data_IF_714443222616
#
_entry.id   IF_714443222616
#
_cell.length_a   1.000
_cell.length_b   1.000
_cell.length_c   1.000
_cell.angle_alpha   90.00
_cell.angle_beta   90.00
_cell.angle_gamma   90.00
#
_symmetry.space_group_name_H-M   'P 1'
#
loop_
_entity.id
_entity.type
_entity.pdbx_description
1 polymer ?
#
# COMPACT_ATOMS: atom_id res chain seq x y z
N UNK A 1 -6.29 -10.06 -23.42
CA UNK A 1 -6.39 -8.84 -22.47
C UNK A 1 -7.64 -8.75 -22.28
N UNK A 2 -8.17 -8.79 -21.39
CA UNK A 2 -9.54 -8.79 -20.23
C UNK A 2 -10.06 -7.49 -20.12
N UNK A 3 -11.12 -7.67 -20.80
CA UNK A 3 -11.62 -5.91 -21.11
C UNK A 3 -12.59 -5.74 -19.78
N UNK A 4 -13.08 -6.68 -18.77
CA UNK A 4 -13.89 -7.00 -18.02
C UNK A 4 -13.14 -6.82 -16.44
N UNK A 5 -13.08 -5.88 -15.91
CA UNK A 5 -12.73 -5.31 -14.44
C UNK A 5 -13.26 -6.23 -13.49
N UNK A 6 -14.59 -6.67 -13.55
CA UNK A 6 -14.91 -7.38 -12.59
C UNK A 6 -15.12 -8.79 -12.47
N UNK A 7 -14.12 -9.44 -13.51
CA UNK A 7 -13.56 -10.76 -14.02
C UNK A 7 -11.90 -10.78 -13.20
N UNK A 8 -11.38 -9.40 -13.53
CA UNK A 8 -10.09 -9.31 -13.06
C UNK A 8 -10.11 -9.09 -11.15
N UNK A 9 -11.10 -8.43 -11.01
CA UNK A 9 -11.23 -8.26 -9.53
C UNK A 9 -12.12 -9.47 -8.98
N UNK A 10 -12.61 -10.44 -9.50
CA UNK A 10 -13.08 -11.81 -8.61
C UNK A 10 -11.68 -12.74 -8.45
N UNK A 11 -10.89 -12.73 -9.48
CA UNK A 11 -9.75 -13.21 -9.52
C UNK A 11 -8.61 -12.82 -8.87
N UNK A 12 -8.27 -11.66 -7.99
CA UNK A 12 -7.82 -11.35 -7.08
C UNK A 12 -8.27 -12.14 -5.71
N UNK A 13 -10.37 -11.53 -5.75
CA UNK A 13 -10.84 -12.27 -4.47
C UNK A 13 -10.71 -13.88 -4.10
N UNK A 14 -10.64 -14.62 -5.63
CA UNK A 14 -10.05 -15.89 -5.31
C UNK A 14 -8.99 -16.07 -4.57
N UNK A 15 -8.12 -15.29 -5.19
CA UNK A 15 -6.68 -15.50 -4.66
C UNK A 15 -6.57 -15.38 -3.40
N UNK A 16 -7.56 -14.47 -2.98
CA UNK A 16 -7.41 -14.06 -1.73
C UNK A 16 -8.51 -14.91 -0.58
N UNK A 17 -8.83 -15.84 -1.10
CA UNK A 17 -9.99 -16.27 -0.38
C UNK A 17 -9.29 -17.54 0.86
N UNK A 18 -8.46 -17.74 1.15
CA UNK A 18 -7.60 -18.85 1.83
C UNK A 18 -6.78 -17.89 3.08
N UNK A 19 -6.95 -16.57 2.80
CA UNK A 19 -6.63 -15.79 3.29
C UNK A 19 -5.23 -14.98 3.02
N UNK A 20 -4.06 -15.65 3.75
CA UNK A 20 -2.98 -14.40 3.33
C UNK A 20 -2.55 -15.16 1.74
N UNK A 21 -2.58 -14.42 0.89
CA UNK A 21 -2.03 -14.81 -0.16
C UNK A 21 -0.82 -15.52 -0.55
N UNK A 22 -0.57 -16.22 -1.07
CA UNK A 22 0.71 -17.06 -1.94
C UNK A 22 1.51 -16.09 -2.23
N UNK A 23 3.51 -16.15 -2.19
CA UNK A 23 4.53 -15.45 -2.75
C UNK A 23 4.19 -15.49 -4.22
N UNK A 24 3.17 -16.28 -5.40
CA UNK A 24 2.87 -16.46 -6.42
C UNK A 24 1.73 -15.23 -6.69
N UNK A 25 1.04 -15.37 -5.95
CA UNK A 25 -0.18 -14.71 -5.96
C UNK A 25 0.02 -13.07 -5.37
N UNK A 26 1.13 -12.85 -4.72
CA UNK A 26 1.68 -11.84 -4.51
C UNK A 26 2.53 -11.22 -5.27
N UNK A 27 3.05 -11.74 -6.57
CA UNK A 27 4.25 -11.24 -7.66
C UNK A 27 2.80 -10.71 -8.56
N UNK A 28 1.82 -11.40 -8.55
CA UNK A 28 0.75 -11.07 -9.90
C UNK A 28 -0.04 -9.93 -9.56
N UNK A 29 -0.17 -9.81 -7.99
CA UNK A 29 -0.85 -8.58 -7.24
C UNK A 29 -0.12 -7.22 -7.78
N UNK A 30 1.01 -6.95 -7.64
CA UNK A 30 2.31 -6.51 -7.97
C UNK A 30 2.43 -6.14 -9.14
N UNK A 31 2.16 -6.76 -10.13
CA UNK A 31 2.22 -6.81 -11.86
C UNK A 31 0.87 -6.00 -11.90
N UNK A 32 -0.35 -6.22 -11.81
CA UNK A 32 -1.54 -5.94 -12.08
C UNK A 32 -1.32 -4.50 -11.10
N UNK A 33 -1.28 -4.36 -10.20
CA UNK A 33 -0.98 -2.69 -9.74
C UNK A 33 -0.24 -1.68 -10.29
N UNK A 34 1.03 -2.27 -10.91
CA UNK A 34 1.44 -1.42 -11.93
C UNK A 34 0.97 -1.25 -13.30
N UNK A 35 -0.10 -2.32 -13.81
CA UNK A 35 -0.24 -2.43 -15.12
C UNK A 35 -2.01 -1.69 -15.55
N UNK A 36 -2.12 -2.54 -14.45
CA UNK A 36 -4.16 -2.42 -14.49
C UNK A 36 -4.75 -1.01 -14.02
N UNK A 37 -4.89 -0.31 -14.46
CA UNK A 37 -5.14 1.36 -13.98
C UNK A 37 -6.64 0.93 -13.91
N UNK A 38 -7.69 0.09 -13.66
CA UNK A 38 -8.96 -0.24 -13.75
C UNK A 38 -9.07 0.34 -12.50
N UNK A 39 -10.04 1.65 -11.88
CA UNK A 39 -10.10 1.87 -10.60
C UNK A 39 -10.65 0.51 -9.68
N UNK A 40 -11.22 -0.02 -9.96
CA UNK A 40 -12.08 -1.24 -8.91
C UNK A 40 -10.97 -2.19 -9.05
N UNK A 41 -9.60 -2.46 -10.11
CA UNK A 41 -9.14 -3.53 -9.80
C UNK A 41 -7.49 -2.61 -8.54
N UNK A 42 -7.56 -1.92 -9.11
CA UNK A 42 -6.48 -0.79 -7.62
C UNK A 42 -7.46 -0.97 -6.49
N UNK A 43 -8.52 -0.65 -6.04
CA UNK A 43 -8.91 -0.61 -4.27
C UNK A 43 -9.16 -1.97 -4.15
N UNK A 44 -9.49 -3.14 -4.94
CA UNK A 44 -9.28 -4.65 -4.54
C UNK A 44 -7.64 -4.94 -4.40
N UNK A 45 -6.83 -4.07 -4.82
CA UNK A 45 -5.51 -4.55 -4.47
C UNK A 45 -5.01 -4.07 -3.18
N UNK A 46 -5.44 -2.49 -2.84
CA UNK A 46 -5.21 -1.44 -1.83
C UNK A 46 -5.78 -2.49 -0.57
N UNK A 47 -6.84 -3.15 -0.61
CA UNK A 47 -7.61 -3.86 0.26
C UNK A 47 -6.75 -4.89 0.53
N UNK A 48 -6.06 -5.74 -0.45
CA UNK A 48 -5.36 -6.93 -0.11
C UNK A 48 -4.03 -6.59 0.77
N UNK A 49 -3.15 -5.45 1.01
CA UNK A 49 -2.75 -4.64 1.81
C UNK A 49 -2.28 -5.34 3.15
N UNK A 50 -3.96 -5.42 3.74
CA UNK A 50 -4.36 -5.90 4.70
C UNK A 50 -4.05 -7.63 5.36
N UNK A 51 -4.25 -8.37 4.13
CA UNK A 51 -4.34 -9.49 4.27
C UNK A 51 -2.73 -10.10 4.18
N UNK A 52 -1.54 -8.96 4.20
CA UNK A 52 -0.24 -9.18 4.09
C UNK A 52 0.35 -9.15 5.27
N UNK A 53 1.45 -10.12 5.62
CA UNK A 53 2.43 -9.80 6.77
C UNK A 53 2.78 -8.26 6.20
N UNK A 54 3.55 -7.47 7.46
CA UNK A 54 4.02 -6.39 7.46
C UNK A 54 4.58 -6.11 6.41
N UNK A 55 5.65 -6.95 6.65
CA UNK A 55 7.28 -7.21 6.04
C UNK A 55 7.23 -7.06 4.68
N UNK A 56 5.49 -7.52 3.97
CA UNK A 56 5.57 -8.19 2.38
C UNK A 56 4.90 -7.34 1.56
N UNK A 57 4.09 -5.54 2.79
CA UNK A 57 3.18 -4.73 2.40
C UNK A 57 3.70 -3.82 1.40
N UNK A 58 5.26 -3.46 1.34
CA UNK A 58 5.91 -2.27 0.73
C UNK A 58 5.73 -2.88 -0.70
N UNK A 59 5.99 -3.71 -1.43
CA UNK A 59 6.22 -3.93 -3.00
C UNK A 59 5.12 -3.58 -3.64
N UNK A 60 3.50 -4.02 -2.93
CA UNK A 60 2.62 -3.91 -3.41
C UNK A 60 2.02 -2.62 -2.90
N UNK A 61 2.59 -2.10 -2.25
CA UNK A 61 2.35 -0.69 -1.63
C UNK A 61 3.40 0.54 -3.15
N UNK A 62 4.64 -0.13 -3.07
CA UNK A 62 4.79 0.73 -4.07
C UNK A 62 4.46 0.45 -5.39
N UNK A 63 3.87 -0.43 -5.88
CA UNK A 63 3.18 -0.28 -7.38
C UNK A 63 1.76 0.41 -7.27
N UNK A 64 1.16 -0.20 -6.05
CA UNK A 64 0.23 0.74 -5.93
C UNK A 64 0.22 2.44 -6.18
N UNK A 65 1.06 3.35 -6.07
CA UNK A 65 1.32 4.39 -6.04
C UNK A 65 2.54 4.98 -7.07
N UNK A 66 2.54 3.84 -7.72
CA UNK A 66 3.35 4.20 -9.08
C UNK A 66 2.78 4.82 -10.30
N UNK A 67 1.29 5.17 -9.88
CA UNK A 67 1.03 6.46 -10.70
C UNK A 67 0.13 7.24 -10.15
N UNK A 68 -0.19 8.09 -10.46
CA UNK A 68 -1.09 9.52 -10.06
C UNK A 68 -1.89 9.52 -10.43
N UNK A 69 -2.69 8.40 -11.25
CA UNK A 69 -4.29 8.16 -11.84
C UNK A 69 -5.43 8.80 -10.89
N UNK A 70 -4.99 8.19 -9.70
CA UNK A 70 -6.24 8.00 -8.70
C UNK A 70 -5.22 9.55 -7.49
N UNK A 71 -4.78 10.22 -7.79
CA UNK A 71 -3.75 11.51 -6.74
C UNK A 71 -5.37 12.09 -6.10
N UNK A 72 -5.98 12.35 -6.68
CA UNK A 72 -7.42 12.91 -6.14
C UNK A 72 -8.93 12.15 -5.84
N UNK A 73 -8.44 10.81 -5.93
CA UNK A 73 -9.60 10.21 -5.34
C UNK A 73 -9.35 10.15 -3.78
N UNK A 74 -11.07 10.01 -3.43
CA UNK A 74 -10.97 10.22 -1.86
C UNK A 74 -11.02 8.74 -1.22
N UNK A 75 -10.97 7.68 -1.88
CA UNK A 75 -10.74 6.45 -1.20
C UNK A 75 -9.52 5.87 -1.61
N UNK A 76 -8.58 5.40 -2.83
CA UNK A 76 -7.77 4.98 -2.90
C UNK A 76 -6.80 5.47 -2.20
N UNK A 77 -5.76 6.40 -2.04
CA UNK A 77 -4.85 6.96 -0.95
C UNK A 77 -4.94 7.00 -0.12
N UNK A 78 -6.40 6.55 0.81
CA UNK A 78 -6.50 6.41 2.34
C UNK A 78 -6.44 5.26 2.26
N UNK A 79 -6.84 4.22 1.00
CA UNK A 79 -6.67 2.91 1.35
C UNK A 79 -5.32 1.97 1.49
N UNK A 80 -4.72 2.58 0.84
CA UNK A 80 -3.44 2.63 0.78
C UNK A 80 -2.58 2.82 1.84
N UNK A 81 -2.79 3.84 2.87
CA UNK A 81 -1.88 4.39 3.73
C UNK A 81 -2.27 3.68 4.94
N UNK A 82 -4.05 3.32 4.94
CA UNK A 82 -4.44 2.45 6.17
C UNK A 82 -3.62 0.46 5.88
N UNK A 83 -2.94 0.57 4.70
CA UNK A 83 -2.49 -0.95 4.98
C UNK A 83 -0.80 -0.81 5.09
N UNK A 84 -0.47 0.47 5.08
CA UNK A 84 1.41 0.65 5.13
C UNK A 84 1.31 1.19 7.00
N UNK A 85 -0.07 2.04 6.90
CA UNK A 85 0.42 2.32 8.77
C UNK A 85 1.08 1.40 9.59
N UNK A 86 0.42 0.71 9.77
CA UNK A 86 0.92 -0.28 10.54
C UNK A 86 2.45 -0.68 10.09
N UNK A 87 2.85 -1.01 8.67
CA UNK A 87 4.34 -1.53 8.74
C UNK A 87 5.29 -0.55 8.80
N UNK A 88 4.75 0.82 8.98
CA UNK A 88 6.16 2.03 9.06
C UNK A 88 6.99 1.60 10.30
N UNK A 89 6.39 1.63 11.64
CA UNK A 89 7.15 1.41 12.70
C UNK A 89 8.32 0.39 12.57
N UNK A 90 7.91 -0.43 11.33
CA UNK A 90 8.57 -2.09 11.49
C UNK A 90 9.62 -1.81 10.72
N UNK A 91 9.33 -0.61 9.47
CA UNK A 91 10.80 -0.58 8.72
C UNK A 91 10.73 0.39 8.33
N UNK A 92 11.12 1.62 8.51
CA UNK A 92 11.59 3.04 8.36
C UNK A 92 12.03 3.30 7.10
N UNK A 93 12.93 2.54 6.99
CA UNK A 93 13.59 2.94 5.92
C UNK A 93 12.79 2.56 4.70
N UNK A 94 12.52 1.45 4.57
CA UNK A 94 11.22 1.08 3.74
C UNK A 94 10.18 2.51 3.25
N UNK A 95 9.55 3.05 4.65
CA UNK A 95 8.61 4.01 4.76
C UNK A 95 9.75 5.32 4.02
N UNK A 96 10.76 5.58 4.11
CA UNK A 96 11.45 6.75 3.37
C UNK A 96 11.22 6.60 2.04
N UNK A 97 12.08 5.10 1.92
CA UNK A 97 11.91 4.81 -0.50
C UNK A 97 10.36 4.91 -0.54
N UNK A 98 9.71 4.87 -0.50
CA UNK A 98 8.52 5.25 -0.47
C UNK A 98 7.79 6.51 -0.63
N UNK A 99 8.52 7.21 -0.01
CA UNK A 99 8.11 8.34 -0.07
C UNK A 99 8.66 8.85 -1.56
N UNK A 100 10.25 8.53 -1.60
CA UNK A 100 10.99 9.02 -2.97
C UNK A 100 10.25 8.56 -4.39
N UNK A 101 9.77 7.91 -4.19
CA UNK A 101 8.82 6.96 -5.59
C UNK A 101 7.38 7.11 -5.10
N UNK A 102 6.49 7.32 -4.36
CA UNK A 102 5.08 7.87 -4.47
C UNK A 102 4.85 8.82 -5.01
N UNK A 103 3.68 8.38 -6.50
CA UNK A 103 3.16 9.62 -7.21
C UNK A 103 1.72 10.02 -6.28
N UNK A 104 0.99 9.55 -4.92
CA UNK A 104 -0.09 9.22 -4.51
C UNK A 104 0.31 11.19 -3.40
N UNK A 105 0.16 11.92 -3.56
CA UNK A 105 0.42 12.99 -2.54
C UNK A 105 0.04 13.01 -1.39
N UNK A 106 -1.05 12.41 -1.13
CA UNK A 106 -1.46 11.75 0.49
C UNK A 106 -0.65 10.97 0.74
N UNK A 107 -0.61 9.84 0.33
CA UNK A 107 -0.18 8.75 0.77
C UNK A 107 1.63 9.59 1.74
N UNK A 108 2.09 10.25 0.90
CA UNK A 108 3.60 11.04 1.15
C UNK A 108 3.28 11.28 2.32
N UNK A 109 2.34 12.25 2.51
CA UNK A 109 2.08 13.46 3.18
C UNK A 109 1.85 12.53 4.74
N UNK A 110 1.04 11.50 4.63
CA UNK A 110 0.99 10.85 5.72
C UNK A 110 1.83 9.97 6.31
N UNK A 111 2.88 9.13 5.57
CA UNK A 111 3.92 8.41 5.97
C UNK A 111 5.14 9.49 6.62
N UNK A 112 5.05 10.59 5.95
CA UNK A 112 6.07 11.41 6.54
C UNK A 112 5.29 12.00 8.06
N UNK A 113 4.04 12.55 8.12
CA UNK A 113 3.85 12.88 9.08
C UNK A 113 3.81 11.49 9.91
N UNK A 114 3.75 10.38 9.93
CA UNK A 114 4.33 9.40 11.27
C UNK A 114 5.11 9.36 11.00
N UNK A 115 6.04 9.60 10.27
CA UNK A 115 7.94 9.00 10.63
C UNK A 115 8.20 10.65 11.56
N UNK A 116 7.32 11.53 11.61
CA UNK A 116 7.82 12.81 12.25
C UNK A 116 7.44 12.52 14.02
N UNK A 117 5.93 12.08 13.64
CA UNK A 117 5.63 11.55 15.05
C UNK A 117 6.23 10.81 16.14
N UNK A 118 6.76 9.82 15.41
CA UNK A 118 7.58 8.60 15.48
C UNK A 118 8.69 9.24 16.18
N UNK A 119 9.16 9.92 15.79
CA UNK A 119 10.90 10.65 15.96
C UNK A 119 10.83 11.51 16.97
N UNK A 120 8.82 12.33 17.24
CA UNK A 120 9.26 12.97 18.72
C UNK A 120 8.41 12.21 19.53
N UNK A 121 8.04 11.16 19.44
CA UNK A 121 8.50 10.29 20.47
C UNK A 121 8.95 9.54 20.97
N UNK A 122 9.93 9.23 20.33
CA UNK A 122 11.38 8.74 20.48
C UNK A 122 12.65 9.89 21.21
N UNK A 123 12.31 11.19 20.69
CA UNK A 123 12.63 12.53 21.63
C UNK A 123 12.19 12.82 23.22
N UNK A 124 11.04 12.50 23.16
CA UNK A 124 10.59 12.57 24.64
C UNK A 124 10.87 11.28 25.43
N UNK A 125 10.80 10.22 25.06
CA UNK A 125 11.72 9.22 25.72
C UNK A 125 12.81 9.31 25.89
N UNK A 126 13.65 9.42 25.30
CA UNK A 126 15.45 10.02 25.81
C UNK A 126 15.24 11.22 26.31
N UNK A 127 14.59 12.45 26.51
CA UNK A 127 14.26 13.50 27.54
C UNK A 127 13.76 13.33 28.90
N UNK A 128 12.44 11.82 29.05
CA UNK A 128 12.28 11.65 30.46
C UNK A 128 13.13 10.66 31.05
N UNK A 129 13.31 11.16 32.43
CA UNK A 129 14.58 10.49 32.86
C UNK A 129 13.76 9.03 33.63
#
# INVERSE_FOLDING_TARGET
HDKNEHIRVWAIKFLNDSGTPSAVALKRFVQMARADIAGLVQLHLASTLQLLPLAKRWELASALTSHDKYANDPVLPLMVWYGINPAVPDNRAEAVKLIAKCKLPKVRQFIARRLAEDGNKKGEKKTDP
#
